data_IF_913756102586
#
_entry.id   IF_913756102586
#
_cell.length_a   1.000
_cell.length_b   1.000
_cell.length_c   1.000
_cell.angle_alpha   90.00
_cell.angle_beta   90.00
_cell.angle_gamma   90.00
#
_symmetry.space_group_name_H-M   'P 1'
#
loop_
_entity.id
_entity.type
_entity.pdbx_description
1 polymer ?
#
# COMPACT_ATOMS: atom_id res chain seq x y z
N UNK A 1 5.05 19.81 -11.15
CA UNK A 1 6.39 19.01 -10.34
C UNK A 1 5.86 18.12 -10.19
N UNK A 2 5.04 16.99 -9.20
CA UNK A 2 4.93 15.48 -9.45
C UNK A 2 4.22 15.74 -10.27
N UNK A 3 3.69 14.18 -10.67
CA UNK A 3 2.56 13.87 -11.76
C UNK A 3 1.56 12.81 -11.70
N UNK A 4 2.62 11.80 -11.02
CA UNK A 4 2.23 10.26 -10.57
C UNK A 4 2.50 10.19 -8.93
N UNK A 5 1.58 9.87 -8.27
CA UNK A 5 1.70 9.64 -6.58
C UNK A 5 1.37 8.22 -6.20
N UNK A 6 2.18 7.21 -5.97
CA UNK A 6 1.94 6.29 -5.46
C UNK A 6 1.39 6.03 -3.98
N UNK A 7 0.14 5.71 -3.67
CA UNK A 7 -0.33 5.87 -1.97
C UNK A 7 -0.31 3.84 -1.42
N UNK A 8 0.49 3.32 -1.03
CA UNK A 8 -0.11 1.88 -0.52
C UNK A 8 -0.79 2.04 0.92
N UNK A 9 -1.81 1.11 1.05
CA UNK A 9 -2.57 0.96 2.44
C UNK A 9 -2.82 -0.64 2.11
N UNK A 10 -2.47 -0.49 4.25
CA UNK A 10 -2.59 -1.53 4.52
C UNK A 10 -4.28 -2.04 5.01
N UNK A 11 -4.96 -1.56 4.81
CA UNK A 11 -6.45 -1.21 5.38
C UNK A 11 -6.25 -0.09 7.15
N UNK A 12 -5.24 0.07 7.89
CA UNK A 12 -5.63 0.49 9.01
C UNK A 12 -6.28 2.09 8.71
N UNK A 13 -6.77 2.73 9.32
CA UNK A 13 -7.21 3.88 9.88
C UNK A 13 -6.45 5.09 9.59
N UNK A 14 -4.73 4.11 10.17
CA UNK A 14 -3.75 5.30 9.88
C UNK A 14 -3.22 5.79 8.75
N UNK A 15 -3.33 4.59 7.46
CA UNK A 15 -3.33 4.44 6.20
C UNK A 15 -4.72 5.06 5.23
N UNK A 16 -5.73 4.84 5.62
CA UNK A 16 -6.21 5.38 4.75
C UNK A 16 -6.77 7.12 5.56
N UNK A 17 -6.19 7.58 6.68
CA UNK A 17 -6.28 8.95 7.11
C UNK A 17 -5.07 9.39 5.83
N UNK A 18 -3.58 8.98 5.70
CA UNK A 18 -2.74 8.85 4.78
C UNK A 18 -3.34 9.08 3.24
N UNK A 19 -4.06 8.02 3.35
CA UNK A 19 -4.10 7.98 1.83
C UNK A 19 -5.19 9.62 1.17
N UNK A 20 -6.28 10.09 2.22
CA UNK A 20 -6.95 11.06 2.20
C UNK A 20 -6.33 11.91 1.89
N UNK A 21 -5.16 12.33 2.64
CA UNK A 21 -4.40 13.60 2.93
C UNK A 21 -3.58 13.48 1.35
N UNK A 22 -3.64 12.58 0.88
CA UNK A 22 -2.35 12.41 0.12
C UNK A 22 -3.30 12.58 -1.05
N UNK A 23 -4.43 11.95 -1.24
CA UNK A 23 -5.53 12.24 -2.28
C UNK A 23 -5.56 14.31 -2.38
N UNK A 24 -6.08 14.54 -1.49
CA UNK A 24 -6.05 15.84 -1.20
C UNK A 24 -4.80 17.20 -2.04
N UNK A 25 -3.93 16.48 -1.54
CA UNK A 25 -2.72 16.93 -2.00
C UNK A 25 -2.26 17.14 -4.07
N UNK A 26 -2.54 15.40 -4.35
CA UNK A 26 -2.85 15.08 -5.57
C UNK A 26 -3.48 15.98 -6.40
N UNK A 27 -5.07 16.68 -5.84
CA UNK A 27 -5.99 17.36 -6.27
C UNK A 27 -5.18 18.61 -6.72
N UNK A 28 -4.50 19.57 -5.24
CA UNK A 28 -3.97 20.10 -5.58
C UNK A 28 -2.96 20.56 -6.68
N UNK A 29 -2.55 19.54 -6.94
CA UNK A 29 -1.09 19.78 -7.98
C UNK A 29 -1.70 19.32 -9.71
N UNK A 30 -2.59 18.75 -9.09
CA UNK A 30 -3.00 17.88 -10.42
C UNK A 30 -2.35 16.78 -11.29
N UNK A 31 -2.22 16.06 -10.20
CA UNK A 31 -1.59 14.45 -10.34
C UNK A 31 -2.50 13.64 -10.38
N UNK A 32 -2.07 12.89 -10.99
CA UNK A 32 -2.98 11.10 -10.73
C UNK A 32 -2.09 10.52 -9.89
N UNK A 33 -2.63 9.49 -9.24
CA UNK A 33 -2.36 8.53 -8.03
C UNK A 33 -2.65 6.95 -8.94
N UNK A 34 -1.81 6.11 -7.97
CA UNK A 34 -1.36 5.02 -8.18
C UNK A 34 -1.86 4.47 -6.45
N UNK A 35 -3.10 3.80 -6.61
CA UNK A 35 -3.59 2.90 -5.25
C UNK A 35 -2.79 1.82 -5.25
N UNK A 36 -2.16 1.41 -4.30
CA UNK A 36 -1.32 -0.38 -3.71
C UNK A 36 -1.77 -0.70 -2.70
N UNK A 37 -1.36 -2.33 -2.94
CA UNK A 37 -1.72 -2.96 -1.44
C UNK A 37 -0.87 -4.14 -1.87
N UNK A 38 -0.15 -4.14 -0.78
CA UNK A 38 1.13 -5.29 -0.44
C UNK A 38 0.52 -6.11 -0.18
N UNK A 39 0.60 -7.69 -0.61
CA UNK A 39 0.04 -8.83 -0.46
C UNK A 39 1.42 -9.79 0.44
N UNK A 40 0.78 -10.23 1.20
CA UNK A 40 1.80 -11.38 1.92
C UNK A 40 1.82 -12.54 1.40
N UNK A 41 2.87 -13.25 0.73
CA UNK A 41 2.66 -14.48 0.01
C UNK A 41 2.33 -15.29 1.47
N UNK A 42 1.65 -16.48 1.14
CA UNK A 42 1.37 -17.83 1.49
C UNK A 42 2.67 -18.46 2.04
N UNK A 43 3.06 -18.95 3.31
CA UNK A 43 4.53 -19.67 3.70
C UNK A 43 3.79 -20.71 4.62
N UNK A 44 4.16 -21.92 3.78
CA UNK A 44 3.94 -23.64 4.07
C UNK A 44 4.99 -24.09 5.77
N UNK A 45 4.33 -23.85 6.68
CA UNK A 45 4.87 -24.31 7.75
C UNK A 45 4.68 -25.94 8.02
N UNK A 46 3.85 -26.42 7.34
CA UNK A 46 2.93 -27.34 7.77
C UNK A 46 3.73 -28.86 7.24
N UNK A 47 3.59 -29.55 7.86
CA UNK A 47 3.77 -31.16 7.73
C UNK A 47 3.51 -32.49 6.70
N UNK A 48 2.13 -31.96 6.87
CA UNK A 48 1.15 -32.74 5.86
C UNK A 48 0.37 -31.95 4.67
N UNK A 49 0.87 -32.50 3.53
CA UNK A 49 0.31 -31.80 2.34
C UNK A 49 -0.84 -31.58 1.67
N UNK A 50 -2.04 -32.29 2.24
CA UNK A 50 -3.36 -32.33 1.90
C UNK A 50 -3.78 -31.38 3.01
N UNK A 51 -3.80 -31.08 3.97
CA UNK A 51 -3.69 -29.78 5.06
C UNK A 51 -3.31 -28.41 4.74
N UNK A 52 -2.44 -28.74 3.72
CA UNK A 52 -1.74 -27.28 3.32
C UNK A 52 -2.28 -27.26 2.06
N UNK A 53 -2.71 -27.69 1.19
CA UNK A 53 -3.40 -27.37 0.26
C UNK A 53 -4.81 -26.32 0.62
N UNK A 54 -5.62 -27.04 0.92
CA UNK A 54 -7.10 -26.81 1.77
C UNK A 54 -6.80 -25.02 2.39
N UNK A 55 -5.79 -24.92 3.41
CA UNK A 55 -5.27 -23.74 3.84
C UNK A 55 -4.46 -22.59 2.88
N UNK A 56 -4.27 -23.42 2.08
CA UNK A 56 -3.38 -22.17 1.07
C UNK A 56 -4.73 -21.55 0.05
N UNK A 57 -5.64 -22.34 -0.31
CA UNK A 57 -6.64 -22.50 -1.31
C UNK A 57 -7.59 -20.80 0.03
N UNK A 58 -8.00 -21.23 0.98
CA UNK A 58 -8.37 -19.89 1.92
C UNK A 58 -8.10 -19.22 2.01
N UNK A 59 -6.53 -19.16 2.20
CA UNK A 59 -5.68 -17.95 2.64
C UNK A 59 -5.91 -17.03 1.45
N UNK A 60 -5.25 -17.78 0.32
CA UNK A 60 -5.19 -17.16 -0.87
C UNK A 60 -6.35 -16.19 -1.37
N UNK A 61 -7.68 -16.87 -0.78
CA UNK A 61 -9.40 -16.12 -1.19
C UNK A 61 -9.54 -15.13 0.04
N UNK A 62 -9.02 -15.08 1.27
CA UNK A 62 -9.29 -14.47 2.31
C UNK A 62 -8.14 -12.98 1.74
N UNK A 63 -7.24 -13.30 1.27
CA UNK A 63 -6.18 -12.19 1.13
C UNK A 63 -6.60 -11.55 -0.09
N UNK A 64 -7.15 -12.03 -1.58
CA UNK A 64 -7.63 -11.40 -2.53
C UNK A 64 -8.90 -10.37 -2.16
N UNK A 65 -10.00 -11.31 -0.82
CA UNK A 65 -10.60 -9.88 -0.52
C UNK A 65 -10.89 -9.21 0.39
N UNK A 66 -9.46 -9.41 1.24
CA UNK A 66 -8.92 -8.00 1.92
C UNK A 66 -8.50 -6.88 0.45
N UNK A 67 -7.47 -7.29 -0.05
CA UNK A 67 -6.84 -6.26 -1.18
C UNK A 67 -8.07 -6.07 -1.81
N UNK A 68 -8.87 -6.84 -2.54
CA UNK A 68 -10.18 -5.96 -2.78
C UNK A 68 -10.51 -4.85 -1.88
N UNK A 69 -11.11 -5.36 -0.72
CA UNK A 69 -11.85 -4.06 0.59
C UNK A 69 -11.08 -3.04 0.08
N UNK A 70 -9.61 -3.30 0.87
CA UNK A 70 -8.54 -1.74 0.52
C UNK A 70 -8.52 -1.37 -0.07
N UNK A 71 -7.97 -1.48 -2.03
CA UNK A 71 -8.43 -0.57 -2.87
C UNK A 71 -9.59 0.05 -2.79
N UNK A 72 -10.55 -0.78 -3.08
CA UNK A 72 -11.79 -0.12 -3.13
C UNK A 72 -12.06 1.19 -2.07
N UNK A 73 -11.27 1.24 -0.91
CA UNK A 73 -11.35 2.27 -0.14
C UNK A 73 -10.88 3.91 -0.37
N UNK A 74 -9.71 3.36 -1.36
CA UNK A 74 -9.14 4.61 -1.90
C UNK A 74 -9.45 4.82 -3.27
N UNK A 75 -10.03 3.89 -3.46
CA UNK A 75 -11.07 4.12 -4.96
C UNK A 75 -11.94 5.29 -4.95
N UNK A 76 -12.58 4.67 -3.88
CA UNK A 76 -14.18 5.13 -3.39
C UNK A 76 -13.50 7.18 -2.86
N UNK A 77 -12.75 7.24 -2.65
CA UNK A 77 -11.81 8.18 -1.78
C UNK A 77 -11.33 9.36 -3.13
N UNK A 78 -10.40 8.55 -4.14
CA UNK A 78 -10.35 9.04 -4.92
C UNK A 78 -11.48 9.70 -5.63
N UNK A 79 -12.40 9.05 -6.26
CA UNK A 79 -13.72 9.49 -7.33
C UNK A 79 -14.19 10.41 -6.37
N UNK A 80 -14.27 10.53 -4.79
CA UNK A 80 -15.44 11.56 -4.15
C UNK A 80 -14.13 13.03 -4.27
N UNK A 81 -13.42 13.09 -4.40
CA UNK A 81 -12.58 13.87 -4.26
C UNK A 81 -12.03 14.53 -5.97
N UNK A 82 -12.66 14.15 -7.18
CA UNK A 82 -12.69 13.83 -8.58
C UNK A 82 -10.80 13.75 -9.12
N UNK A 83 -9.71 12.72 -8.12
CA UNK A 83 -8.63 12.44 -8.78
C UNK A 83 -8.76 11.39 -9.02
N UNK A 84 -8.09 11.02 -10.52
CA UNK A 84 -7.85 10.32 -11.33
C UNK A 84 -6.96 8.84 -10.57
N UNK A 85 -7.59 7.59 -10.63
CA UNK A 85 -7.06 6.79 -9.47
C UNK A 85 -6.95 5.29 -10.17
N UNK A 86 -5.71 4.84 -10.46
CA UNK A 86 -5.29 3.27 -10.89
C UNK A 86 -5.53 2.11 -9.53
N UNK A 87 -5.85 1.56 -8.94
CA UNK A 87 -5.31 0.37 -7.86
C UNK A 87 -4.63 -0.89 -8.42
N UNK A 88 -3.75 -0.85 -8.14
CA UNK A 88 -2.85 -2.26 -8.00
C UNK A 88 -2.53 -3.19 -6.90
N UNK A 89 -2.47 -4.08 -6.86
CA UNK A 89 -1.53 -5.23 -5.41
C UNK A 89 -0.48 -5.75 -6.50
N UNK A 90 0.88 -6.11 -5.48
CA UNK A 90 1.83 -7.07 -5.46
C UNK A 90 2.37 -7.61 -4.20
N UNK A 91 2.99 -8.72 -5.02
CA UNK A 91 2.45 -9.93 -3.70
C UNK A 91 4.51 -9.74 -3.02
N UNK A 92 5.11 -9.55 -2.11
CA UNK A 92 6.24 -9.57 -1.78
C UNK A 92 6.49 -10.13 -0.44
N UNK A 93 7.37 -10.97 0.40
CA UNK A 93 8.05 -11.40 1.79
C UNK A 93 7.77 -9.34 2.33
N UNK A 94 8.18 -8.63 1.77
CA UNK A 94 8.58 -7.28 2.19
C UNK A 94 8.08 -6.56 1.56
N UNK A 95 6.67 -6.17 2.43
CA UNK A 95 6.00 -4.55 2.11
C UNK A 95 6.95 -3.48 1.59
N UNK A 96 7.89 -2.92 1.77
CA UNK A 96 8.44 -1.74 1.12
C UNK A 96 8.85 -2.05 -0.27
N UNK A 97 9.14 -3.79 -0.34
CA UNK A 97 10.19 -3.96 -1.78
C UNK A 97 8.53 -3.67 -2.37
N UNK A 98 7.50 -4.54 -2.37
CA UNK A 98 6.59 -4.33 -3.14
C UNK A 98 6.14 -2.84 -3.35
N UNK A 99 6.10 -2.20 -2.60
CA UNK A 99 5.89 -0.17 -2.72
C UNK A 99 6.44 -0.31 -3.48
N UNK A 100 8.34 0.14 -3.24
CA UNK A 100 8.99 0.66 -4.25
C UNK A 100 8.68 -0.18 -5.86
N UNK A 101 8.83 -1.40 -6.00
CA UNK A 101 8.82 -1.66 -7.41
C UNK A 101 7.32 -1.12 -8.02
N UNK A 102 6.58 -1.05 -7.06
CA UNK A 102 5.03 -0.47 -8.14
C UNK A 102 5.20 0.87 -8.25
N UNK A 103 6.15 1.44 -7.41
CA UNK A 103 5.35 3.00 -7.51
C UNK A 103 6.94 3.04 -9.25
N UNK A 104 7.81 2.46 -8.86
CA UNK A 104 8.88 2.30 -10.40
C UNK A 104 8.11 1.65 -11.50
N UNK A 105 7.61 0.68 -11.18
CA UNK A 105 7.00 0.17 -12.61
C UNK A 105 5.43 0.88 -13.29
N UNK A 106 4.92 1.70 -12.26
CA UNK A 106 4.03 2.58 -12.84
C UNK A 106 4.64 3.97 -13.11
N UNK A 107 6.00 4.12 -13.19
CA UNK A 107 6.61 5.41 -13.43
C UNK A 107 6.51 6.19 -11.79
N UNK A 108 5.72 6.45 -10.94
CA UNK A 108 5.48 7.33 -9.92
C UNK A 108 6.87 8.15 -9.82
N UNK A 109 6.72 8.97 -9.45
CA UNK A 109 7.44 10.45 -9.19
C UNK A 109 7.38 10.56 -7.47
N UNK A 110 6.50 10.37 -6.59
CA UNK A 110 6.16 10.55 -5.51
C UNK A 110 5.74 8.99 -4.87
N UNK A 111 5.99 8.74 -3.93
CA UNK A 111 4.98 7.99 -2.65
C UNK A 111 4.96 8.69 -1.99
N UNK A 112 3.80 8.37 -1.24
CA UNK A 112 2.88 9.31 -0.22
C UNK A 112 2.15 8.21 0.71
N UNK A 113 2.90 7.91 2.16
CA UNK A 113 2.41 7.07 2.82
C UNK A 113 2.27 7.40 4.19
N UNK A 114 1.59 6.71 5.10
CA UNK A 114 1.41 6.84 6.55
C UNK A 114 2.74 6.59 7.34
N UNK A 115 3.16 7.60 8.52
CA UNK A 115 4.16 7.11 8.89
C UNK A 115 4.30 5.82 9.64
N UNK A 116 3.09 4.92 10.36
CA UNK A 116 2.82 3.89 10.52
C UNK A 116 1.96 2.76 9.84
N UNK A 117 2.10 1.29 9.87
CA UNK A 117 1.09 0.69 9.37
C UNK A 117 -0.12 -0.12 10.60
N UNK A 118 -0.46 -0.97 10.45
CA UNK A 118 -1.15 -1.97 11.18
C UNK A 118 -0.47 -2.45 12.47
N UNK A 119 0.93 -2.70 12.29
CA UNK A 119 1.77 -2.72 13.14
C UNK A 119 2.34 -2.05 14.16
N UNK A 120 1.79 -0.97 13.78
CA UNK A 120 2.99 0.07 14.57
C UNK A 120 2.51 0.20 16.09
N UNK A 121 3.98 1.05 16.72
CA UNK A 121 3.69 0.47 17.89
C UNK A 121 3.60 2.02 18.53
N UNK A 122 2.80 2.44 19.60
CA UNK A 122 2.60 3.59 20.43
C UNK A 122 3.88 4.16 20.84
N UNK A 123 4.15 5.56 20.32
CA UNK A 123 5.63 6.11 20.84
C UNK A 123 6.81 6.19 19.63
N UNK A 124 6.91 5.22 18.57
CA UNK A 124 7.76 4.92 17.65
C UNK A 124 7.20 6.71 16.80
N UNK A 125 8.17 7.01 16.40
CA UNK A 125 8.36 7.68 15.35
C UNK A 125 7.78 7.43 13.60
N UNK A 126 8.41 6.54 13.03
CA UNK A 126 8.46 5.93 11.81
C UNK A 126 7.95 4.07 12.44
N UNK A 127 7.32 3.70 11.49
CA UNK A 127 7.45 2.26 11.11
C UNK A 127 8.22 1.76 10.34
N UNK A 128 8.43 0.67 10.83
CA UNK A 128 9.55 -0.07 9.76
C UNK A 128 9.23 -0.17 8.87
N UNK A 129 8.07 -0.38 7.70
CA UNK A 129 8.01 -0.29 6.32
C UNK A 129 8.32 0.67 5.47
N UNK A 130 8.37 2.02 6.50
CA UNK A 130 8.10 3.28 6.34
C UNK A 130 9.71 3.83 5.86
N UNK A 131 10.17 3.24 7.42
CA UNK A 131 11.70 3.44 7.48
C UNK A 131 12.65 3.06 5.93
N UNK A 132 12.57 1.23 6.00
CA UNK A 132 12.45 1.04 5.01
C UNK A 132 12.14 1.64 3.76
N UNK A 133 11.28 2.46 3.10
CA UNK A 133 11.16 2.92 1.55
C UNK A 133 11.90 4.26 1.97
N UNK A 134 11.56 5.01 3.01
CA UNK A 134 12.82 6.31 2.94
C UNK A 134 13.93 6.00 2.55
N UNK A 135 14.92 4.68 3.25
CA UNK A 135 15.94 4.38 3.00
C UNK A 135 16.44 4.01 1.59
N UNK A 136 15.55 2.92 1.19
CA UNK A 136 15.72 2.18 -0.12
C UNK A 136 15.38 2.83 -1.56
N UNK A 137 13.87 3.91 -1.29
CA UNK A 137 13.41 4.49 -2.47
C UNK A 137 14.67 5.52 -3.14
N UNK A 138 14.50 5.62 -4.37
CA UNK A 138 14.89 6.71 -5.20
C UNK A 138 13.98 7.73 -5.50
N UNK A 139 12.59 7.43 -5.33
CA UNK A 139 11.98 8.15 -5.37
C UNK A 139 11.67 9.07 -4.27
N UNK A 140 10.85 10.16 -4.66
CA UNK A 140 10.58 10.93 -2.92
C UNK A 140 9.67 10.40 -2.46
N UNK A 141 10.02 10.47 -0.90
CA UNK A 141 8.68 10.00 -0.26
C UNK A 141 8.40 11.10 0.50
N UNK A 142 6.70 11.10 0.79
CA UNK A 142 6.10 11.85 1.74
C UNK A 142 5.08 11.32 2.85
N UNK A 143 5.68 11.59 3.90
CA UNK A 143 4.93 10.49 4.88
C UNK A 143 4.19 11.72 5.88
N UNK A 144 2.85 10.99 6.26
CA UNK A 144 1.38 11.86 7.10
C UNK A 144 1.72 10.72 8.43
N UNK A 145 1.64 12.00 9.49
CA UNK A 145 1.43 11.22 10.77
C UNK A 145 0.23 11.20 10.89
#
# INVERSE_FOLDING_TARGET
MFKAILIPTDGSALSENAAQLALQFAKTINATVVGFHSEEPYHVFAVDVEMVSDTREVYERDIKLRTAANLAKIENLARSVGVPCECISGQDDHPWRAIVAAAESKGCDLIAMASHGRRGISGLLLGSQTVHVLTHSKIPVLVFR
#
